data_IF_281929652519
#
_entry.id   IF_281929652519
#
_cell.length_a   1.000
_cell.length_b   1.000
_cell.length_c   1.000
_cell.angle_alpha   90.00
_cell.angle_beta   90.00
_cell.angle_gamma   90.00
#
_symmetry.space_group_name_H-M   'P 1'
#
loop_
_entity.id
_entity.type
_entity.pdbx_description
1 polymer ?
#
# COMPACT_ATOMS: atom_id res chain seq x y z
N UNK A 1 13.93 -2.59 -25.95
CA UNK A 1 12.31 -2.83 -25.61
C UNK A 1 11.47 -3.49 -27.04
N UNK A 2 11.15 -4.47 -27.36
CA UNK A 2 10.27 -5.14 -28.43
C UNK A 2 8.81 -4.58 -27.82
N UNK A 3 7.76 -3.92 -29.13
CA UNK A 3 6.95 -3.12 -28.48
C UNK A 3 5.72 -4.67 -28.60
N UNK A 4 5.77 -5.82 -29.16
CA UNK A 4 4.79 -7.11 -28.66
C UNK A 4 5.11 -7.30 -27.56
N UNK A 5 6.40 -7.66 -27.01
CA UNK A 5 6.66 -8.16 -25.38
C UNK A 5 6.36 -6.81 -24.70
N UNK A 6 6.10 -5.53 -24.71
CA UNK A 6 5.44 -4.56 -23.77
C UNK A 6 4.48 -4.60 -23.98
N UNK A 7 3.26 -4.31 -25.39
CA UNK A 7 2.27 -5.17 -25.27
C UNK A 7 1.79 -6.13 -24.33
N UNK A 8 2.66 -7.72 -23.95
CA UNK A 8 2.04 -8.88 -23.68
C UNK A 8 2.34 -8.34 -21.87
N UNK A 9 3.49 -7.76 -21.27
CA UNK A 9 3.26 -7.18 -20.27
C UNK A 9 2.76 -6.54 -19.62
N UNK A 10 1.87 -5.66 -20.28
CA UNK A 10 0.75 -4.71 -20.05
C UNK A 10 -0.48 -5.70 -19.78
N UNK A 11 -0.83 -6.18 -20.77
CA UNK A 11 -1.89 -7.11 -20.85
C UNK A 11 -1.93 -8.29 -19.39
N UNK A 12 -0.57 -8.75 -19.27
CA UNK A 12 -0.70 -10.17 -18.15
C UNK A 12 -0.62 -9.49 -17.04
N UNK A 13 0.40 -8.11 -16.93
CA UNK A 13 0.05 -7.52 -15.56
C UNK A 13 -1.21 -6.82 -15.55
N UNK A 14 -1.88 -6.47 -16.19
CA UNK A 14 -3.05 -5.65 -16.24
C UNK A 14 -4.38 -6.93 -15.38
N UNK A 15 -4.24 -8.13 -16.39
CA UNK A 15 -5.62 -9.11 -16.17
C UNK A 15 -5.05 -9.28 -14.69
N UNK A 16 -4.15 -10.07 -14.25
CA UNK A 16 -3.32 -10.73 -13.25
C UNK A 16 -3.38 -9.73 -11.80
N UNK A 17 -3.41 -8.37 -11.86
CA UNK A 17 -3.62 -6.85 -11.24
C UNK A 17 -5.50 -7.13 -10.71
N UNK A 18 -6.08 -7.04 -11.92
CA UNK A 18 -8.01 -6.86 -12.02
C UNK A 18 -8.27 -7.94 -10.97
N UNK A 19 -7.55 -9.35 -10.73
CA UNK A 19 -8.14 -10.71 -9.94
C UNK A 19 -8.40 -10.09 -8.45
N UNK A 20 -9.79 -9.53 -7.81
CA UNK A 20 -10.25 -9.01 -6.53
C UNK A 20 -10.08 -10.34 -5.50
N UNK A 21 -8.62 -10.35 -4.98
CA UNK A 21 -8.51 -11.48 -3.89
C UNK A 21 -9.35 -11.44 -2.66
N UNK A 22 -9.86 -9.78 -2.45
CA UNK A 22 -10.84 -9.32 -1.12
C UNK A 22 -12.17 -9.46 -1.20
N UNK A 23 -12.46 -9.55 -2.69
CA UNK A 23 -14.13 -10.43 -3.27
C UNK A 23 -14.17 -11.83 -3.15
N UNK A 24 -12.94 -12.66 -4.16
CA UNK A 24 -13.25 -13.91 -3.91
C UNK A 24 -13.11 -14.20 -2.18
N UNK A 25 -12.46 -14.22 -1.22
CA UNK A 25 -12.04 -14.31 -0.15
C UNK A 25 -13.82 -14.10 0.52
N UNK A 26 -14.25 -12.86 0.45
CA UNK A 26 -15.36 -12.72 1.13
C UNK A 26 -16.30 -13.49 0.51
N UNK A 27 -16.59 -13.77 -0.56
CA UNK A 27 -17.62 -15.03 -1.47
C UNK A 27 -17.65 -16.41 -0.26
N UNK A 28 -15.98 -16.97 -0.13
CA UNK A 28 -15.93 -18.02 0.28
C UNK A 28 -16.50 -17.95 1.75
N UNK A 29 -15.29 -16.82 2.29
CA UNK A 29 -15.71 -17.15 3.95
C UNK A 29 -16.56 -16.75 5.08
N UNK A 30 -17.31 -15.72 3.72
CA UNK A 30 -18.69 -15.33 4.39
C UNK A 30 -19.78 -14.55 3.28
N UNK A 31 -20.41 -16.15 3.04
CA UNK A 31 -21.55 -15.89 1.96
C UNK A 31 -22.38 -14.87 2.34
N UNK A 32 -23.00 -14.19 1.70
CA UNK A 32 -24.08 -13.28 1.49
C UNK A 32 -23.66 -11.99 2.11
N UNK A 33 -22.48 -11.72 2.32
CA UNK A 33 -21.49 -10.47 3.13
C UNK A 33 -21.36 -9.92 1.82
N UNK A 34 -21.83 -8.63 1.30
CA UNK A 34 -20.93 -7.67 -0.10
C UNK A 34 -19.67 -7.06 0.51
N UNK A 35 -18.91 -7.46 0.41
CA UNK A 35 -17.80 -6.15 0.52
C UNK A 35 -17.96 -4.76 0.12
N UNK A 36 -18.82 -4.15 -0.97
CA UNK A 36 -18.96 -3.05 -1.35
C UNK A 36 -20.40 -2.52 -0.34
N UNK A 37 -20.57 -3.36 0.94
CA UNK A 37 -21.63 -2.57 1.48
C UNK A 37 -21.16 -3.00 2.98
N UNK A 38 -19.62 -2.39 3.25
CA UNK A 38 -18.78 -2.83 4.69
C UNK A 38 -19.33 -1.39 4.74
N UNK A 39 -20.20 -1.21 6.33
CA UNK A 39 -20.14 0.22 6.98
C UNK A 39 -19.26 -0.27 8.43
N UNK A 40 -18.68 1.58 8.40
CA UNK A 40 -17.64 1.86 9.39
C UNK A 40 -18.32 2.83 10.21
N UNK A 41 -19.39 2.45 11.40
CA UNK A 41 -20.12 3.40 12.22
C UNK A 41 -18.74 4.29 13.10
N UNK A 42 -19.60 5.17 13.01
CA UNK A 42 -19.23 6.78 12.90
C UNK A 42 -19.28 6.60 15.41
N UNK A 43 -18.21 6.48 15.90
CA UNK A 43 -18.57 5.86 16.94
C UNK A 43 -19.57 7.08 18.12
N UNK A 44 -20.45 6.76 18.84
CA UNK A 44 -21.05 7.71 19.66
C UNK A 44 -22.32 8.89 19.16
N UNK A 45 -22.14 8.63 17.46
CA UNK A 45 -23.11 9.05 16.79
C UNK A 45 -24.64 7.70 15.79
N UNK A 46 -24.16 7.20 16.02
CA UNK A 46 -25.10 5.78 15.77
C UNK A 46 -25.16 5.85 13.60
N UNK A 47 -24.43 6.68 13.18
CA UNK A 47 -24.25 7.07 11.92
C UNK A 47 -23.12 5.63 11.11
N UNK A 48 -23.41 5.72 9.94
CA UNK A 48 -22.25 4.61 9.48
C UNK A 48 -22.17 4.59 8.16
N UNK A 49 -20.70 4.82 7.49
CA UNK A 49 -20.25 5.48 6.36
C UNK A 49 -20.21 4.38 5.89
N UNK A 50 -20.23 3.83 4.46
CA UNK A 50 -19.96 2.44 3.86
C UNK A 50 -18.21 2.97 2.88
N UNK A 51 -17.85 1.98 3.55
CA UNK A 51 -16.25 2.12 3.04
C UNK A 51 -16.18 1.73 1.37
N UNK A 52 -15.61 2.86 0.45
CA UNK A 52 -15.60 2.63 -0.99
C UNK A 52 -14.47 1.74 -1.20
N UNK A 53 -13.57 1.54 -0.41
CA UNK A 53 -12.14 0.89 -0.75
C UNK A 53 -12.08 -0.91 -0.91
N UNK A 54 -11.99 -1.64 -2.01
CA UNK A 54 -11.79 -2.99 -2.01
C UNK A 54 -10.73 -3.65 -1.73
N UNK A 55 -10.35 -4.00 -0.08
CA UNK A 55 -8.78 -4.78 -0.26
C UNK A 55 -9.08 -5.50 1.21
N UNK A 56 -7.68 -6.11 1.67
CA UNK A 56 -7.44 -6.71 2.33
C UNK A 56 -8.09 -5.98 4.17
N UNK A 57 -7.69 -4.45 4.05
CA UNK A 57 -8.27 -3.57 5.31
C UNK A 57 -9.77 -3.77 5.21
N UNK A 58 -10.31 -3.62 4.56
CA UNK A 58 -11.53 -3.70 4.65
C UNK A 58 -12.58 -4.91 4.70
N UNK A 59 -11.75 -6.18 4.68
CA UNK A 59 -12.00 -7.29 4.04
C UNK A 59 -11.99 -8.16 5.71
N UNK A 60 -11.05 -7.67 6.32
CA UNK A 60 -10.43 -7.71 7.58
C UNK A 60 -11.02 -7.36 9.08
N UNK A 61 -12.27 -6.45 8.17
CA UNK A 61 -13.40 -5.96 9.40
C UNK A 61 -14.28 -6.71 9.61
N UNK A 62 -14.58 -7.52 8.58
CA UNK A 62 -15.74 -8.78 8.38
C UNK A 62 -15.33 -9.99 9.28
N UNK A 63 -13.99 -10.72 8.20
CA UNK A 63 -12.85 -12.05 8.29
C UNK A 63 -12.43 -11.69 9.31
N UNK A 64 -11.80 -10.85 9.69
CA UNK A 64 -10.56 -11.00 10.81
C UNK A 64 -9.19 -10.57 10.57
N UNK A 65 -8.27 -10.46 11.46
CA UNK A 65 -6.99 -10.20 11.02
C UNK A 65 -6.49 -11.56 9.89
N UNK A 66 -6.95 -12.38 9.91
CA UNK A 66 -6.04 -13.62 9.37
C UNK A 66 -6.00 -13.48 7.85
N UNK A 67 -7.68 -13.47 7.56
CA UNK A 67 -8.35 -13.53 6.32
C UNK A 67 -7.38 -12.23 5.61
N UNK A 68 -7.64 -11.22 6.59
CA UNK A 68 -6.89 -9.63 5.93
C UNK A 68 -5.19 -9.84 5.15
N UNK A 69 -4.69 -10.45 6.24
CA UNK A 69 -3.06 -11.07 6.12
C UNK A 69 -3.13 -11.91 4.72
N UNK A 70 -4.01 -13.13 4.70
CA UNK A 70 -4.04 -14.06 3.62
C UNK A 70 -4.13 -12.70 2.06
N UNK A 71 -5.07 -12.40 2.19
CA UNK A 71 -5.54 -11.50 0.79
C UNK A 71 -4.61 -10.48 0.84
N UNK A 72 -4.13 -9.91 1.63
CA UNK A 72 -2.77 -9.21 1.55
C UNK A 72 -1.60 -10.04 0.62
N UNK A 73 -0.78 -10.91 1.13
CA UNK A 73 -0.24 -11.64 0.45
C UNK A 73 -0.70 -12.28 -1.10
N UNK A 74 -1.72 -12.25 -1.44
CA UNK A 74 -2.00 -12.83 -2.73
C UNK A 74 -2.33 -11.55 -3.47
N UNK A 75 -2.81 -10.20 -3.15
CA UNK A 75 -3.07 -8.84 -4.00
C UNK A 75 -1.38 -8.63 -3.83
N UNK A 76 0.18 -8.97 -3.27
CA UNK A 76 0.92 -8.66 -3.61
C UNK A 76 1.55 -9.87 -4.72
N UNK A 77 1.13 -11.00 -4.10
CA UNK A 77 2.12 -12.22 -4.89
C UNK A 77 1.34 -12.22 -6.41
N UNK A 78 0.30 -11.57 -6.74
CA UNK A 78 -0.82 -11.17 -8.09
C UNK A 78 -0.13 -10.66 -9.21
N UNK A 79 1.03 -9.59 -8.64
CA UNK A 79 1.56 -9.28 -9.49
C UNK A 79 3.27 -9.21 -9.17
N UNK A 80 3.94 -9.58 -8.56
CA UNK A 80 5.05 -9.80 -7.72
C UNK A 80 5.02 -11.08 -8.61
N UNK A 81 4.80 -12.46 -8.94
CA UNK A 81 4.99 -13.42 -9.39
C UNK A 81 4.94 -13.21 -11.22
N UNK A 82 4.02 -12.56 -11.81
CA UNK A 82 4.10 -12.20 -13.29
C UNK A 82 5.36 -11.08 -13.30
N UNK A 83 5.69 -10.35 -12.52
CA UNK A 83 7.03 -9.15 -12.42
C UNK A 83 8.00 -10.21 -12.58
N UNK A 84 8.22 -10.84 -11.46
CA UNK A 84 9.63 -11.60 -11.56
C UNK A 84 9.75 -12.43 -12.54
N UNK A 85 8.76 -12.96 -13.32
CA UNK A 85 8.68 -14.05 -14.41
C UNK A 85 9.46 -13.08 -15.58
N UNK A 86 9.12 -12.10 -15.55
CA UNK A 86 9.28 -10.91 -17.10
C UNK A 86 10.57 -10.42 -16.64
N UNK A 87 11.03 -10.25 -15.39
CA UNK A 87 12.66 -9.83 -15.00
C UNK A 87 13.90 -11.02 -15.37
N UNK A 88 13.18 -12.30 -15.08
CA UNK A 88 13.88 -13.49 -15.34
C UNK A 88 13.89 -14.06 -16.64
N UNK A 89 12.94 -13.51 -17.41
CA UNK A 89 12.94 -13.97 -18.99
C UNK A 89 13.97 -12.60 -19.64
N UNK A 90 13.51 -11.43 -19.88
CA UNK A 90 14.09 -10.09 -20.18
C UNK A 90 14.78 -9.42 -19.07
N UNK A 91 16.30 -10.08 -18.60
CA UNK A 91 17.12 -9.38 -17.50
C UNK A 91 17.51 -7.60 -18.16
N UNK A 92 17.71 -7.63 -19.32
CA UNK A 92 18.63 -6.62 -20.24
C UNK A 92 17.22 -5.63 -20.48
N UNK A 93 16.36 -5.59 -20.44
CA UNK A 93 14.98 -4.58 -20.51
C UNK A 93 14.16 -4.90 -19.59
N UNK A 94 13.95 -3.50 -19.23
CA UNK A 94 13.04 -2.97 -18.14
C UNK A 94 11.39 -3.61 -17.85
N UNK A 95 11.02 -4.44 -18.86
CA UNK A 95 9.82 -5.01 -18.82
C UNK A 95 8.71 -5.62 -17.81
N UNK A 96 9.42 -5.89 -16.93
CA UNK A 96 8.78 -6.21 -15.73
C UNK A 96 8.51 -4.69 -14.86
N UNK A 97 8.82 -3.84 -14.73
CA UNK A 97 8.48 -2.10 -14.61
C UNK A 97 7.06 -2.51 -15.26
N UNK A 98 6.66 -2.47 -16.58
CA UNK A 98 5.21 -2.30 -17.12
C UNK A 98 4.33 -3.50 -16.51
N UNK A 99 5.16 -4.27 -16.18
CA UNK A 99 3.76 -5.62 -15.49
C UNK A 99 3.26 -4.90 -14.15
N UNK A 100 4.41 -4.26 -13.37
CA UNK A 100 3.91 -3.63 -12.16
C UNK A 100 3.24 -2.34 -12.16
N UNK A 101 3.21 -1.69 -13.72
CA UNK A 101 2.60 -0.72 -13.64
C UNK A 101 1.57 -0.77 -13.87
N UNK A 102 0.76 -1.83 -14.86
CA UNK A 102 -0.24 -2.45 -15.10
C UNK A 102 -1.20 -3.33 -14.16
N UNK A 103 -0.09 -4.00 -13.45
CA UNK A 103 -0.83 -4.78 -11.98
C UNK A 103 -1.61 -3.81 -11.32
N UNK A 104 -0.77 -2.71 -11.06
CA UNK A 104 -1.06 -1.52 -9.95
C UNK A 104 -3.07 -1.19 -10.16
N UNK A 105 -2.47 -0.66 -11.93
CA UNK A 105 -3.71 -0.49 -12.29
C UNK A 105 -4.82 -1.12 -12.60
N UNK A 106 -4.72 -2.30 -12.76
CA UNK A 106 -5.54 -3.15 -12.70
C UNK A 106 -6.04 -3.75 -11.26
N UNK A 107 -5.46 -3.46 -10.16
CA UNK A 107 -6.40 -3.68 -8.66
C UNK A 107 -6.62 -2.88 -8.28
N UNK A 108 -6.33 -1.12 -8.99
CA UNK A 108 -6.91 -0.45 -8.23
C UNK A 108 -8.31 -0.01 -9.18
N UNK A 109 -8.20 -0.41 -10.75
CA UNK A 109 -9.59 -0.40 -11.08
C UNK A 109 -9.68 -1.37 -12.43
N UNK A 110 -9.94 -2.82 -11.30
CA UNK A 110 -10.51 -3.93 -12.22
C UNK A 110 -11.07 -4.41 -13.39
N UNK A 111 -10.63 -4.44 -14.44
CA UNK A 111 -11.87 -4.97 -15.59
C UNK A 111 -13.04 -5.70 -14.98
N UNK A 112 -12.63 -7.13 -14.43
CA UNK A 112 -13.44 -7.71 -13.92
C UNK A 112 -14.97 -7.33 -12.76
N UNK A 113 -14.64 -5.98 -12.52
CA UNK A 113 -15.74 -5.63 -11.01
C UNK A 113 -15.94 -4.30 -11.75
N UNK A 114 -16.26 -3.91 -12.86
CA UNK A 114 -16.60 -2.80 -13.17
C UNK A 114 -16.07 -1.32 -12.94
N UNK A 115 -14.43 -1.91 -12.93
CA UNK A 115 -13.19 -1.14 -12.41
C UNK A 115 -13.44 -0.03 -10.72
N UNK A 116 -13.84 -0.72 -10.07
CA UNK A 116 -13.85 -0.71 -8.64
C UNK A 116 -12.82 -1.66 -7.63
N UNK A 117 -11.77 -0.83 -7.48
CA UNK A 117 -10.86 -1.89 -6.95
C UNK A 117 -10.49 -1.46 -5.44
N UNK A 118 -8.90 -2.11 -5.04
CA UNK A 118 -8.51 -1.59 -3.89
C UNK A 118 -7.70 0.31 -4.76
N UNK A 119 -6.89 0.51 -3.21
CA UNK A 119 -5.24 1.01 -3.38
C UNK A 119 -3.72 0.90 -3.69
N UNK A 120 -3.94 -0.80 -3.61
CA UNK A 120 -2.74 -1.23 -4.22
C UNK A 120 -1.87 -1.33 -3.29
N UNK A 121 -1.44 -1.05 -2.46
CA UNK A 121 -0.35 -0.75 -1.44
C UNK A 121 0.03 -2.30 -1.20
N UNK A 122 -0.25 -3.25 -1.31
CA UNK A 122 -0.14 -4.44 -1.15
C UNK A 122 0.75 -5.08 -2.47
N UNK A 123 0.16 -4.50 -3.68
CA UNK A 123 0.66 -4.71 -5.17
C UNK A 123 2.06 -4.02 -4.85
N UNK A 124 2.23 -2.65 -4.74
CA UNK A 124 3.22 -1.52 -4.50
C UNK A 124 4.47 -2.41 -3.86
N UNK A 125 4.20 -3.11 -2.92
CA UNK A 125 5.18 -3.84 -1.75
C UNK A 125 5.50 -4.81 -2.35
N UNK A 126 4.56 -6.13 -3.16
CA UNK A 126 5.44 -6.51 -3.84
C UNK A 126 5.97 -6.78 -5.13
N UNK A 127 5.66 -5.31 -5.51
CA UNK A 127 6.04 -5.14 -6.71
C UNK A 127 7.94 -4.31 -6.60
N UNK A 128 7.79 -3.29 -5.75
CA UNK A 128 8.90 -2.75 -5.23
C UNK A 128 9.91 -4.12 -4.07
N UNK A 129 9.26 -4.74 -3.89
CA UNK A 129 10.71 -6.01 -3.33
C UNK A 129 11.03 -6.33 -4.39
N UNK A 130 10.97 -6.80 -5.65
CA UNK A 130 11.28 -7.11 -6.60
C UNK A 130 12.00 -6.54 -6.96
N UNK A 131 12.37 -5.07 -7.35
CA UNK A 131 12.97 -4.30 -7.60
C UNK A 131 14.34 -4.08 -6.68
N UNK A 132 13.65 -3.65 -5.30
CA UNK A 132 14.86 -3.43 -3.74
C UNK A 132 14.45 -4.07 -3.19
N UNK A 133 14.33 -5.39 -2.62
CA UNK A 133 13.97 -5.62 -1.37
C UNK A 133 14.35 -4.44 -0.05
N UNK A 134 15.81 -4.76 0.07
CA UNK A 134 17.06 -3.78 0.87
C UNK A 134 16.21 -2.67 1.12
N UNK A 135 16.01 -1.85 0.29
CA UNK A 135 15.41 -0.05 -0.17
C UNK A 135 14.20 -0.42 0.06
N UNK A 136 13.71 -1.58 -0.11
CA UNK A 136 12.01 -1.49 0.48
C UNK A 136 11.40 -1.36 2.08
N UNK A 137 12.45 -2.38 2.70
CA UNK A 137 12.24 -2.44 4.43
C UNK A 137 13.52 -1.27 4.40
N UNK A 138 14.28 -0.43 4.41
CA UNK A 138 14.13 0.76 4.43
C UNK A 138 14.09 1.99 4.82
N UNK A 139 13.22 1.70 3.61
CA UNK A 139 12.37 3.49 3.41
C UNK A 139 11.16 2.85 4.46
N UNK A 140 10.91 1.83 4.88
CA UNK A 140 9.56 1.58 5.65
C UNK A 140 9.52 2.08 6.97
N UNK A 141 11.08 1.33 7.44
CA UNK A 141 11.55 1.60 8.33
C UNK A 141 12.07 3.29 8.99
N UNK A 142 12.10 3.98 7.49
CA UNK A 142 12.91 5.51 7.53
C UNK A 142 11.47 6.57 7.54
N UNK A 143 10.50 6.06 7.14
CA UNK A 143 9.15 6.71 6.67
C UNK A 143 8.47 6.88 7.99
N UNK A 144 8.55 5.37 8.74
CA UNK A 144 7.95 5.03 10.34
C UNK A 144 8.31 6.02 11.21
N UNK A 145 9.49 6.36 11.35
CA UNK A 145 10.37 6.50 11.89
C UNK A 145 10.08 8.32 11.89
N UNK A 146 10.56 8.73 10.53
CA UNK A 146 10.33 10.43 10.04
C UNK A 146 8.21 10.29 10.37
N UNK A 147 7.35 9.78 9.93
CA UNK A 147 6.01 9.45 10.50
C UNK A 147 5.89 10.08 12.48
N UNK A 148 6.20 9.57 12.84
CA UNK A 148 6.96 9.45 13.79
C UNK A 148 7.09 10.55 14.72
N UNK A 149 8.67 10.75 14.02
CA UNK A 149 9.29 11.69 14.79
C UNK A 149 9.48 13.50 14.66
N UNK A 150 8.86 13.15 13.19
CA UNK A 150 8.57 14.75 12.58
C UNK A 150 7.33 14.96 12.36
N UNK A 151 6.21 14.46 11.92
CA UNK A 151 4.90 14.66 11.27
C UNK A 151 4.07 14.50 12.57
N UNK A 152 4.49 13.57 13.75
CA UNK A 152 4.49 13.22 15.10
C UNK A 152 2.11 12.46 14.24
N UNK A 153 2.54 11.99 12.98
CA UNK A 153 1.30 11.02 12.50
C UNK A 153 1.88 9.57 11.94
N UNK A 154 1.92 8.77 12.77
CA UNK A 154 2.26 7.27 11.99
C UNK A 154 1.66 7.10 10.88
N UNK A 155 0.15 7.61 10.73
CA UNK A 155 -0.51 7.56 9.62
C UNK A 155 0.44 8.06 8.21
N UNK A 156 1.32 9.46 8.25
CA UNK A 156 1.98 9.77 7.28
C UNK A 156 3.04 8.61 7.17
N UNK A 157 3.54 8.65 8.23
CA UNK A 157 4.58 7.26 7.80
C UNK A 157 4.78 6.21 6.93
N UNK A 158 2.99 5.57 6.97
CA UNK A 158 2.69 4.03 6.57
C UNK A 158 2.64 4.60 5.08
N UNK A 159 2.65 5.85 4.20
CA UNK A 159 2.55 6.38 2.97
C UNK A 159 3.81 6.99 2.56
N UNK A 160 4.61 7.54 3.39
CA UNK A 160 5.21 8.44 3.10
C UNK A 160 6.51 7.35 2.88
N UNK A 161 6.94 6.12 2.99
CA UNK A 161 8.31 5.55 1.59
C UNK A 161 7.93 5.44 0.43
N UNK A 162 6.80 5.36 0.24
CA UNK A 162 6.53 5.59 -1.62
C UNK A 162 6.78 6.64 -2.25
N UNK A 163 6.84 7.90 -1.88
CA UNK A 163 7.44 9.23 -2.02
C UNK A 163 9.14 8.61 -1.86
N UNK A 164 9.69 8.73 -0.68
CA UNK A 164 10.85 8.44 0.00
C UNK A 164 11.26 7.60 -1.86
N UNK A 165 10.77 6.22 -1.78
CA UNK A 165 11.29 5.30 -3.09
C UNK A 165 11.66 6.06 -4.40
N UNK A 166 10.97 7.12 -4.87
CA UNK A 166 11.12 8.11 -5.98
C UNK A 166 12.92 8.05 -6.41
N UNK A 167 13.46 9.43 -4.94
CA UNK A 167 14.98 9.36 -5.06
C UNK A 167 15.87 7.97 -4.75
N UNK A 168 15.05 7.34 -3.85
CA UNK A 168 16.21 5.60 -3.46
C UNK A 168 16.62 4.98 -5.01
N UNK A 169 15.18 5.05 -5.60
CA UNK A 169 15.67 3.94 -6.94
C UNK A 169 16.44 4.68 -7.73
N UNK A 170 16.26 5.77 -8.26
CA UNK A 170 17.14 7.19 -8.91
C UNK A 170 18.84 6.27 -8.46
N UNK A 171 19.08 7.09 -6.69
CA UNK A 171 20.65 6.72 -5.94
C UNK A 171 20.96 5.35 -5.99
N UNK A 172 20.05 4.04 -6.20
CA UNK A 172 20.30 2.91 -6.14
C UNK A 172 20.61 1.72 -7.68
N UNK A 173 20.23 2.99 -8.62
CA UNK A 173 20.33 1.96 -10.26
C UNK A 173 21.09 2.81 -11.20
N UNK A 174 20.94 4.50 -10.78
CA UNK A 174 21.86 5.54 -11.29
C UNK A 174 20.30 5.46 -12.97
N UNK A 175 19.37 4.95 -13.12
CA UNK A 175 18.59 4.43 -14.32
C UNK A 175 17.28 4.74 -14.59
N UNK A 176 16.99 6.07 -15.23
CA UNK A 176 16.04 7.39 -15.24
C UNK A 176 14.98 6.05 -15.53
N UNK A 177 14.78 5.57 -15.74
CA UNK A 177 13.70 4.23 -15.98
C UNK A 177 13.22 3.77 -14.84
N UNK A 178 13.34 3.69 -13.78
CA UNK A 178 13.39 3.25 -12.58
C UNK A 178 13.13 4.41 -12.25
N UNK A 179 13.04 5.83 -11.93
CA UNK A 179 12.59 7.27 -11.67
C UNK A 179 10.96 7.61 -12.18
N UNK A 180 11.24 6.93 -13.71
CA UNK A 180 9.78 7.30 -14.23
C UNK A 180 8.80 6.17 -13.82
N UNK A 181 9.21 5.25 -13.42
CA UNK A 181 8.53 3.45 -12.74
C UNK A 181 7.88 4.76 -11.50
N UNK A 182 8.84 4.75 -10.22
CA UNK A 182 8.40 5.52 -9.23
C UNK A 182 7.74 6.17 -8.64
N UNK A 183 7.81 7.39 -9.94
CA UNK A 183 6.65 8.22 -10.28
C UNK A 183 5.30 8.11 -10.83
N UNK A 184 5.69 7.07 -11.55
CA UNK A 184 4.27 6.55 -12.65
C UNK A 184 3.30 5.98 -11.24
N UNK A 185 4.13 4.74 -10.59
CA UNK A 185 2.93 3.90 -9.34
C UNK A 185 3.01 4.80 -8.42
N UNK A 186 3.47 5.82 -8.12
CA UNK A 186 3.26 6.83 -6.32
C UNK A 186 2.27 7.61 -7.66
N UNK A 187 2.30 8.48 -8.70
CA UNK A 187 0.97 9.21 -9.00
C UNK A 187 -0.27 8.11 -9.03
N UNK A 188 -0.10 7.19 -9.57
CA UNK A 188 -1.14 6.12 -9.71
C UNK A 188 -2.01 5.90 -8.62
N UNK A 189 -0.93 5.61 -7.41
CA UNK A 189 -1.66 5.35 -5.97
C UNK A 189 -2.51 6.40 -5.78
N UNK A 190 -2.04 7.78 -5.65
CA UNK A 190 -2.54 9.07 -5.46
C UNK A 190 -3.90 8.76 -5.59
N UNK A 191 -3.99 8.89 -7.28
CA UNK A 191 -5.17 8.65 -7.97
C UNK A 191 -6.08 7.83 -7.36
N UNK A 192 -5.75 6.54 -7.35
CA UNK A 192 -6.91 5.74 -6.69
C UNK A 192 -7.13 5.89 -5.38
N UNK A 193 -6.49 6.64 -4.36
CA UNK A 193 -6.72 7.30 -2.68
C UNK A 193 -7.86 8.72 -3.00
N UNK A 194 -8.02 9.34 -4.36
CA UNK A 194 -8.51 10.55 -4.17
C UNK A 194 -10.04 10.13 -3.75
N UNK A 195 -10.37 9.24 -4.13
CA UNK A 195 -12.25 8.68 -3.39
C UNK A 195 -12.59 8.97 -1.75
N UNK A 196 -11.54 8.33 -1.01
CA UNK A 196 -10.79 7.89 0.23
C UNK A 196 -10.81 9.60 0.73
N UNK A 197 -9.83 10.07 -0.14
CA UNK A 197 -9.40 11.54 0.51
C UNK A 197 -10.28 12.44 0.59
N UNK A 198 -11.26 12.46 -0.12
CA UNK A 198 -12.32 13.35 -0.53
C UNK A 198 -13.60 13.62 0.81
N UNK A 199 -13.89 11.38 0.91
CA UNK A 199 -14.52 11.45 2.02
C UNK A 199 -14.18 11.83 3.31
N UNK A 200 -12.50 11.63 3.42
CA UNK A 200 -12.28 12.15 4.93
C UNK A 200 -12.43 13.58 4.52
N UNK A 201 -11.99 14.75 3.73
CA UNK A 201 -11.91 15.77 3.81
C UNK A 201 -13.33 16.22 4.19
N UNK A 202 -14.60 15.08 3.87
CA UNK A 202 -15.80 15.72 3.71
C UNK A 202 -16.44 15.65 5.59
N UNK A 203 -15.58 14.41 6.09
CA UNK A 203 -16.22 13.85 7.48
C UNK A 203 -15.43 15.17 8.48
N UNK A 204 -14.22 15.82 7.91
CA UNK A 204 -13.59 16.48 8.88
C UNK A 204 -14.32 17.78 8.46
N UNK A 205 -14.75 18.29 7.58
CA UNK A 205 -15.47 19.73 7.46
C UNK A 205 -16.89 19.25 8.31
N UNK A 206 -17.60 18.15 8.23
CA UNK A 206 -18.69 18.25 9.04
C UNK A 206 -18.20 17.67 10.67
N UNK A 207 -17.32 17.70 11.21
CA UNK A 207 -16.57 17.58 12.87
C UNK A 207 -16.85 16.21 13.25
N UNK A 208 -16.71 15.07 12.05
CA UNK A 208 -16.73 14.03 12.85
C UNK A 208 -15.82 12.94 12.40
N UNK A 209 -14.99 13.69 11.62
CA UNK A 209 -13.44 12.86 11.43
C UNK A 209 -12.93 12.07 12.59
N UNK A 210 -12.70 12.46 14.17
CA UNK A 210 -11.86 11.87 15.11
C UNK A 210 -13.26 10.85 15.69
N UNK A 211 -14.55 10.75 15.56
CA UNK A 211 -15.38 9.80 15.82
C UNK A 211 -14.90 8.50 14.83
N UNK A 212 -14.79 9.16 13.28
CA UNK A 212 -14.53 8.21 12.17
C UNK A 212 -13.79 7.57 12.77
N UNK A 213 -11.86 8.29 12.71
CA UNK A 213 -11.28 7.76 12.92
C UNK A 213 -11.05 6.27 14.09
N UNK A 214 -11.63 6.91 15.19
CA UNK A 214 -11.66 5.93 16.48
C UNK A 214 -12.64 4.69 15.78
N UNK A 215 -13.55 4.76 14.91
CA UNK A 215 -14.29 3.15 14.58
C UNK A 215 -13.51 3.09 13.59
N UNK A 216 -12.94 3.34 12.63
CA UNK A 216 -11.84 2.34 11.59
C UNK A 216 -10.78 1.76 12.60
N UNK A 217 -10.44 2.95 13.83
CA UNK A 217 -9.54 1.90 14.75
C UNK A 217 -9.71 0.79 15.55
N UNK A 218 -11.14 0.62 15.45
CA UNK A 218 -11.44 -0.85 16.03
C UNK A 218 -12.11 -1.94 15.02
N UNK A 219 -12.53 -0.96 13.93
CA UNK A 219 -13.32 -2.61 13.04
C UNK A 219 -11.93 -3.07 12.60
N UNK A 220 -10.67 -2.06 11.72
CA UNK A 220 -9.87 -2.31 10.88
C UNK A 220 -8.34 -3.01 11.98
N UNK A 221 -8.19 -4.16 12.02
CA UNK A 221 -6.67 -4.68 12.35
C UNK A 221 -5.80 -4.31 12.09
N UNK A 222 -5.47 -3.76 11.19
CA UNK A 222 -4.58 -2.57 10.64
C UNK A 222 -4.17 -1.21 11.46
N UNK A 223 -5.57 -0.71 11.15
CA UNK A 223 -5.34 0.54 12.22
C UNK A 223 -5.92 0.52 14.12
N UNK A 224 -6.21 -0.51 14.11
CA UNK A 224 -5.85 -1.19 15.66
C UNK A 224 -4.26 -1.00 16.20
N UNK A 225 -3.46 -1.74 15.26
CA UNK A 225 -2.32 -1.89 15.38
C UNK A 225 -1.13 -0.31 15.56
N UNK A 226 -1.67 0.05 14.46
CA UNK A 226 -1.10 1.67 14.26
C UNK A 226 -1.57 2.86 15.67
N UNK A 227 -2.71 3.25 15.53
CA UNK A 227 -3.21 3.24 17.03
C UNK A 227 -2.39 2.79 18.59
N UNK A 228 -1.88 1.59 18.77
CA UNK A 228 -1.66 0.90 19.85
C UNK A 228 -0.15 1.54 19.81
N UNK A 229 0.55 1.35 18.62
CA UNK A 229 2.27 1.78 18.32
C UNK A 229 2.02 3.28 18.86
N UNK A 230 1.22 4.42 18.10
CA UNK A 230 0.83 5.23 18.90
C UNK A 230 0.76 6.53 19.79
N UNK A 231 -0.28 5.51 20.75
CA UNK A 231 -0.68 5.16 22.19
C UNK A 231 0.60 4.95 22.53
N UNK A 232 1.84 4.36 22.42
CA UNK A 232 3.09 3.95 23.02
C UNK A 232 3.86 5.06 22.98
N UNK A 233 3.77 5.72 21.39
CA UNK A 233 4.91 6.57 21.23
C UNK A 233 4.50 7.78 22.13
N UNK A 234 3.35 7.96 22.18
CA UNK A 234 3.04 9.56 23.07
C UNK A 234 3.40 9.55 24.27
N UNK A 235 3.67 8.51 24.89
CA UNK A 235 4.05 8.17 26.28
C UNK A 235 6.01 8.74 26.73
N UNK A 236 6.38 8.07 25.40
CA UNK A 236 8.01 7.99 25.42
C UNK A 236 8.48 8.72 24.66
N UNK A 237 8.21 9.79 23.78
CA UNK A 237 8.36 10.09 22.20
C UNK A 237 10.10 10.85 22.44
N UNK A 238 10.66 11.35 23.18
CA UNK A 238 11.75 12.06 23.26
C UNK A 238 13.31 10.51 23.07
N UNK A 239 13.12 9.23 24.22
CA UNK A 239 13.66 8.43 23.89
C UNK A 239 13.80 8.11 23.13
N UNK A 240 12.50 7.80 21.96
CA UNK A 240 12.34 6.77 20.64
C UNK A 240 13.23 7.98 19.31
N UNK A 241 13.48 9.52 19.69
CA UNK A 241 13.79 9.97 18.72
C UNK A 241 15.41 9.78 18.56
N UNK A 242 15.57 9.91 20.00
CA UNK A 242 17.38 9.25 19.95
C UNK A 242 17.68 8.47 19.45
N UNK A 243 16.95 7.30 19.36
CA UNK A 243 17.40 5.93 19.60
C UNK A 243 17.27 5.61 17.88
N UNK A 244 15.85 5.86 17.49
CA UNK A 244 15.59 6.05 15.77
C UNK A 244 17.07 7.08 14.93
N UNK A 245 17.29 8.14 15.18
CA UNK A 245 18.42 8.84 14.83
C UNK A 245 19.63 7.77 14.97
N UNK A 246 20.02 7.13 15.62
CA UNK A 246 20.99 6.54 15.85
C UNK A 246 20.99 4.69 14.94
N UNK A 247 20.08 4.44 14.39
CA UNK A 247 19.28 2.90 13.88
C UNK A 247 19.46 3.50 12.68
N UNK A 248 19.28 4.80 12.25
CA UNK A 248 18.74 5.16 10.58
C UNK A 248 20.30 5.43 10.15
N UNK A 249 20.90 6.37 11.18
CA UNK A 249 22.48 6.84 10.93
C UNK A 249 23.35 4.86 11.08
N UNK A 250 23.30 3.95 11.46
CA UNK A 250 23.95 2.44 11.32
C UNK A 250 23.32 2.05 10.10
N UNK A 251 22.66 2.34 9.89
CA UNK A 251 21.70 1.31 8.51
C UNK A 251 22.37 2.15 6.97
N UNK A 252 21.90 3.52 7.51
CA UNK A 252 22.91 4.25 6.46
C UNK A 252 24.03 3.91 5.89
N UNK A 253 25.04 3.53 7.54
CA UNK A 253 25.91 3.41 7.42
C UNK A 253 26.60 1.96 6.08
N UNK A 254 25.34 0.72 6.97
CA UNK A 254 25.66 -0.42 6.62
C UNK A 254 24.62 -0.54 4.69
N UNK A 255 24.23 0.37 4.12
CA UNK A 255 23.54 0.62 2.69
C UNK A 255 24.43 1.18 1.76
N UNK A 256 25.75 2.39 2.34
CA UNK A 256 26.12 2.91 1.67
C UNK A 256 28.07 1.67 1.82
N UNK A 257 28.14 1.26 2.09
CA UNK A 257 28.54 0.00 2.20
C UNK A 257 28.48 -1.43 1.09
N UNK A 258 27.16 -1.61 0.73
CA UNK A 258 26.64 -2.60 0.22
C UNK A 258 26.51 -2.22 -1.63
N UNK A 259 26.81 -1.12 -2.03
CA UNK A 259 26.38 0.17 -3.67
C UNK A 259 27.80 -0.25 -3.79
#
# INVERSE_FOLDING_TARGET
>A
MDPSIAIICVLVGYLSGSLSFSRIFMRILAPGKDIANIQIEIKGSGERVTSKIYGANTASMVLGKGAGISIALCDLLKVAIPMLGFKLLYPADPYFLLVSVAGLAGHNWPIFHGFRGGVGLAVLLGSLLIIDAPGVIFMIAVSTLMGIAIFRNILVGDVLWLILMIPWLYFRTGDVAYLYYAVTVTAIFFLATIPESREVIRLRKEGKFDAYQAGISEASSRFRGIKKISDFVSKGWRRLFFAAISLVALICGFLVIMV
#
